data_IF_911048704031
#
_entry.id   IF_911048704031
#
_cell.length_a   1.000
_cell.length_b   1.000
_cell.length_c   1.000
_cell.angle_alpha   90.00
_cell.angle_beta   90.00
_cell.angle_gamma   90.00
#
_symmetry.space_group_name_H-M   'P 1'
#
loop_
_entity.id
_entity.type
_entity.pdbx_description
1 polymer ?
#
# COMPACT_ATOMS: atom_id res chain seq x y z
N UNK A 1 -8.99 -13.09 12.94
CA UNK A 1 -8.42 -14.22 11.97
C UNK A 1 -8.01 -13.85 10.83
N UNK A 2 -7.53 -12.84 9.97
CA UNK A 2 -6.90 -12.59 9.03
C UNK A 2 -5.27 -12.48 9.45
N UNK A 3 -4.79 -13.05 10.38
CA UNK A 3 -3.36 -13.80 10.75
C UNK A 3 -3.20 -15.38 9.94
N UNK A 4 -3.88 -15.82 9.85
CA UNK A 4 -3.82 -17.04 9.45
C UNK A 4 -4.41 -17.85 8.34
N UNK A 5 -4.84 -17.38 7.35
CA UNK A 5 -4.73 -17.47 5.90
C UNK A 5 -4.41 -16.72 4.97
N UNK A 6 -3.76 -17.42 4.08
CA UNK A 6 -2.85 -16.89 2.61
C UNK A 6 -4.04 -16.61 1.47
N UNK A 7 -5.05 -15.26 2.32
CA UNK A 7 -6.18 -15.05 1.03
C UNK A 7 -5.70 -13.83 1.49
N UNK A 8 -5.19 -12.91 0.14
CA UNK A 8 -4.95 -11.28 -0.44
C UNK A 8 -6.66 -11.59 -1.10
N UNK A 9 -7.51 -10.96 0.00
CA UNK A 9 -8.50 -10.59 -0.72
C UNK A 9 -8.64 -8.46 -0.96
N UNK A 10 -8.54 -8.62 -2.00
CA UNK A 10 -8.23 -7.22 -2.46
C UNK A 10 -9.88 -6.44 -2.24
N UNK A 11 -11.18 -7.38 -2.32
CA UNK A 11 -12.10 -6.76 -1.76
C UNK A 11 -12.54 -6.57 -0.53
N UNK A 12 -11.92 -7.13 0.41
CA UNK A 12 -11.69 -6.91 1.98
C UNK A 12 -10.96 -5.22 1.93
N UNK A 13 -10.04 -5.66 1.43
CA UNK A 13 -9.10 -4.21 1.18
C UNK A 13 -9.82 -2.93 0.81
N UNK A 14 -10.42 -3.26 -0.61
CA UNK A 14 -11.21 -2.09 -0.89
C UNK A 14 -12.04 -1.56 -0.27
N UNK A 15 -12.88 -2.37 0.57
CA UNK A 15 -14.04 -2.09 0.99
C UNK A 15 -13.56 -1.83 2.15
N UNK A 16 -12.51 -1.55 3.01
CA UNK A 16 -12.28 -0.97 4.28
C UNK A 16 -11.90 0.44 3.88
N UNK A 17 -11.07 0.55 2.61
CA UNK A 17 -10.61 2.24 2.40
C UNK A 17 -12.23 3.14 2.02
N UNK A 18 -13.44 2.34 1.57
CA UNK A 18 -14.46 2.85 1.11
C UNK A 18 -14.66 3.11 2.68
N UNK A 19 -15.06 2.68 3.27
CA UNK A 19 -15.51 2.29 4.94
C UNK A 19 -14.78 3.94 5.97
N UNK A 20 -12.99 3.60 4.69
CA UNK A 20 -12.64 5.20 5.93
C UNK A 20 -12.93 6.97 4.91
N UNK A 21 -13.44 6.17 3.64
CA UNK A 21 -13.91 7.27 2.66
C UNK A 21 -15.34 7.87 3.43
N UNK A 22 -15.84 7.10 4.05
CA UNK A 22 -17.47 7.50 4.61
C UNK A 22 -17.21 7.69 6.08
N UNK A 23 -16.21 7.47 6.81
CA UNK A 23 -15.90 7.57 8.35
C UNK A 23 -14.59 7.75 8.73
N UNK A 24 -13.96 8.97 8.17
CA UNK A 24 -13.24 9.74 8.25
C UNK A 24 -12.66 9.66 9.89
N UNK A 25 -12.94 9.18 10.69
CA UNK A 25 -13.14 9.02 12.67
C UNK A 25 -12.09 7.37 12.48
N UNK A 26 -13.04 6.69 11.51
CA UNK A 26 -12.08 5.34 11.91
C UNK A 26 -10.82 4.74 10.72
N UNK A 27 -10.59 6.05 10.55
CA UNK A 27 -9.24 5.90 9.21
C UNK A 27 -8.14 5.60 10.43
N UNK A 28 -7.22 4.83 9.87
CA UNK A 28 -6.18 4.15 10.68
C UNK A 28 -4.81 3.95 9.06
N UNK A 29 -4.33 4.38 9.75
CA UNK A 29 -2.83 4.62 8.20
C UNK A 29 -2.18 3.39 8.61
N UNK A 30 -1.88 2.91 9.58
CA UNK A 30 -1.33 1.65 9.69
C UNK A 30 -1.68 0.63 8.98
N UNK A 31 -3.03 0.50 8.57
CA UNK A 31 -3.66 -0.82 8.16
C UNK A 31 -3.70 0.14 6.53
N UNK A 32 -4.38 1.30 6.20
CA UNK A 32 -3.92 1.74 4.68
C UNK A 32 -2.36 1.22 4.16
N UNK A 33 -1.28 1.41 4.65
CA UNK A 33 0.16 1.56 4.70
C UNK A 33 0.12 -0.16 4.50
N UNK A 34 -0.82 -0.85 5.26
CA UNK A 34 -0.20 -2.48 4.75
C UNK A 34 -0.84 -2.61 3.56
N UNK A 35 -2.29 -2.25 3.27
CA UNK A 35 -3.20 -2.50 2.24
C UNK A 35 -2.40 -2.71 0.86
N UNK A 36 -2.08 -0.62 0.91
CA UNK A 36 -1.59 -0.44 -0.56
C UNK A 36 -0.03 -0.97 -0.48
N UNK A 37 1.08 -1.76 0.45
CA UNK A 37 2.02 -2.03 0.23
C UNK A 37 1.78 -3.89 -0.37
N UNK A 38 0.46 -4.26 0.29
CA UNK A 38 0.28 -6.04 0.03
C UNK A 38 -0.05 -5.58 -1.59
N UNK A 39 -1.10 -4.78 -2.14
CA UNK A 39 -1.10 -4.19 -3.55
C UNK A 39 0.08 -4.60 -3.99
N UNK A 40 0.96 -3.62 -3.70
CA UNK A 40 2.46 -3.35 -3.93
C UNK A 40 3.33 -4.75 -4.56
N UNK A 41 3.10 -5.49 -3.70
CA UNK A 41 3.24 -6.95 -3.89
C UNK A 41 3.27 -7.97 -4.96
N UNK A 42 1.51 -7.31 -5.25
CA UNK A 42 0.84 -8.20 -6.05
C UNK A 42 0.86 -7.58 -7.66
N UNK A 43 1.87 -6.92 -7.73
CA UNK A 43 1.99 -6.16 -9.25
C UNK A 43 2.10 -7.41 -10.09
N UNK A 44 2.15 -7.56 -11.54
CA UNK A 44 1.14 -6.33 -12.55
C UNK A 44 -0.18 -5.94 -12.48
N UNK A 45 -1.05 -6.30 -11.16
CA UNK A 45 -2.57 -6.01 -11.01
C UNK A 45 -2.79 -4.35 -11.02
N UNK A 46 -4.19 -3.82 -11.65
CA UNK A 46 -4.63 -2.61 -10.95
C UNK A 46 -4.75 -2.46 -9.80
N UNK A 47 -4.46 -3.44 -8.79
CA UNK A 47 -5.09 -3.18 -7.50
C UNK A 47 -4.96 -2.34 -6.97
N UNK A 48 -3.29 -1.70 -6.78
CA UNK A 48 -2.41 -0.64 -6.30
C UNK A 48 -3.54 1.10 -6.49
N UNK A 49 -3.54 1.28 -8.32
CA UNK A 49 -4.41 2.39 -8.48
C UNK A 49 -5.76 2.21 -7.89
N UNK A 50 -6.22 0.99 -7.68
CA UNK A 50 -7.63 0.91 -7.22
C UNK A 50 -7.68 1.68 -5.84
N UNK A 51 -6.82 1.11 -4.83
CA UNK A 51 -6.50 1.84 -3.65
C UNK A 51 -6.07 3.28 -3.76
N UNK A 52 -5.43 3.44 -4.27
CA UNK A 52 -5.14 4.79 -4.18
C UNK A 52 -6.16 5.73 -4.74
N UNK A 53 -6.75 5.35 -6.00
CA UNK A 53 -8.16 6.17 -6.13
C UNK A 53 -9.30 6.33 -4.62
N UNK A 54 -9.09 5.15 -4.10
CA UNK A 54 -9.89 5.65 -2.88
C UNK A 54 -9.15 6.40 -1.84
N UNK A 55 -8.17 6.74 -1.80
CA UNK A 55 -7.36 7.37 -0.85
C UNK A 55 -7.91 8.84 -1.00
N UNK A 56 -8.41 10.18 0.27
CA UNK A 56 -8.25 11.23 -0.33
C UNK A 56 -6.57 11.84 -0.19
N UNK A 57 -6.46 13.23 -1.21
CA UNK A 57 -5.28 13.61 -1.31
C UNK A 57 -4.51 14.19 0.25
N UNK A 58 -5.19 14.07 0.84
CA UNK A 58 -4.50 14.39 2.50
C UNK A 58 -3.99 13.13 2.97
N UNK A 59 -4.37 11.83 2.38
CA UNK A 59 -4.16 10.72 2.89
C UNK A 59 -2.87 10.31 2.09
N UNK A 60 -2.78 10.44 0.71
CA UNK A 60 -1.76 10.25 -0.01
C UNK A 60 -0.54 10.84 0.28
N UNK A 61 -0.72 12.60 0.66
CA UNK A 61 0.36 13.14 1.39
C UNK A 61 0.86 12.67 2.71
N UNK A 62 -0.14 12.13 3.19
CA UNK A 62 0.59 11.46 4.66
C UNK A 62 1.63 10.76 4.71
N UNK A 63 2.50 10.97 5.31
CA UNK A 63 4.01 10.19 5.59
C UNK A 63 3.53 8.94 6.74
N UNK A 64 3.84 7.38 6.27
CA UNK A 64 4.82 6.90 5.14
C UNK A 64 3.99 6.85 3.82
N UNK A 65 2.76 6.82 3.81
CA UNK A 65 1.90 6.75 2.27
C UNK A 65 2.30 7.30 1.28
N UNK A 66 2.77 8.45 1.58
CA UNK A 66 3.32 9.45 0.34
C UNK A 66 4.59 8.11 -0.37
N UNK A 67 5.40 7.33 0.37
CA UNK A 67 6.52 6.88 0.29
C UNK A 67 5.74 5.62 -0.60
N UNK A 68 4.93 4.70 -0.05
CA UNK A 68 4.37 4.02 -0.98
C UNK A 68 3.93 4.21 -2.32
N UNK A 69 3.27 5.36 -2.24
CA UNK A 69 2.69 5.94 -3.96
C UNK A 69 3.75 6.28 -4.32
N UNK A 70 4.90 6.58 -4.32
CA UNK A 70 6.29 6.83 -5.23
C UNK A 70 6.80 5.33 -5.31
N UNK A 71 7.16 4.35 -4.49
CA UNK A 71 7.74 3.66 -4.62
C UNK A 71 7.14 2.37 -5.94
N UNK A 72 5.46 2.52 -5.71
CA UNK A 72 4.42 2.15 -7.14
C UNK A 72 4.85 2.67 -8.58
N UNK A 73 4.95 3.92 -8.13
CA UNK A 73 5.34 5.13 -9.54
C UNK A 73 6.29 4.76 -10.33
N UNK A 74 7.72 4.49 -9.67
CA UNK A 74 8.90 4.00 -10.09
C UNK A 74 8.77 2.09 -10.49
N UNK A 75 8.24 1.39 -10.03
CA UNK A 75 7.46 0.25 -10.13
C UNK A 75 6.99 0.46 -11.80
N UNK A 76 6.18 1.19 -12.01
CA UNK A 76 5.14 0.86 -12.67
C UNK A 76 5.63 1.55 -14.38
N UNK A 77 7.01 2.54 -14.28
CA UNK A 77 7.66 3.13 -14.71
C UNK A 77 9.25 2.02 -15.09
N UNK A 78 8.64 0.48 -14.30
CA UNK A 78 9.93 -0.37 -14.36
C UNK A 78 11.20 0.08 -13.75
N UNK A 79 11.36 1.02 -13.38
CA UNK A 79 12.61 1.24 -12.67
C UNK A 79 13.13 0.92 -10.73
N UNK A 80 13.76 -0.33 -11.35
CA UNK A 80 14.00 -1.75 -10.35
C UNK A 80 14.74 -0.91 -9.37
N UNK A 81 15.97 -0.38 -9.83
CA UNK A 81 17.13 0.29 -9.32
C UNK A 81 16.81 1.35 -8.73
N UNK A 82 15.82 2.24 -8.70
CA UNK A 82 15.15 3.12 -7.64
C UNK A 82 14.40 2.52 -6.46
N UNK A 83 13.31 1.67 -7.01
CA UNK A 83 12.69 1.04 -6.38
C UNK A 83 13.73 0.32 -5.04
N UNK A 84 14.34 -0.73 -5.30
CA UNK A 84 15.47 -1.48 -4.21
C UNK A 84 16.05 -0.39 -3.58
N UNK A 85 16.85 0.74 -3.91
CA UNK A 85 17.59 1.81 -3.39
C UNK A 85 16.43 2.75 -2.47
N UNK A 86 15.14 2.96 -3.22
CA UNK A 86 14.18 3.53 -1.88
C UNK A 86 13.94 2.48 -0.41
N UNK A 87 13.66 1.11 -1.05
CA UNK A 87 13.19 0.26 -0.19
C UNK A 87 14.47 -0.09 1.14
N UNK A 88 15.82 -0.08 0.28
CA UNK A 88 16.70 -0.06 1.45
C UNK A 88 17.28 0.73 2.27
N UNK A 89 16.79 2.02 1.52
CA UNK A 89 16.47 3.26 3.02
C UNK A 89 15.59 3.62 3.76
N UNK A 90 14.41 2.63 3.81
CA UNK A 90 13.47 2.70 4.63
C UNK A 90 13.20 1.26 5.44
N UNK A 91 14.38 0.96 6.26
CA UNK A 91 14.14 -0.40 6.48
C UNK A 91 12.58 -0.66 7.28
N UNK A 92 11.95 0.23 8.35
CA UNK A 92 10.90 -0.04 8.80
C UNK A 92 9.53 -0.21 7.63
N UNK A 93 9.80 0.08 5.99
CA UNK A 93 9.05 -0.50 5.44
C UNK A 93 8.89 -1.75 4.95
N UNK A 94 9.92 -2.20 4.62
CA UNK A 94 10.50 -3.60 4.44
C UNK A 94 10.52 -4.87 5.10
N UNK A 95 10.21 -4.70 6.54
CA UNK A 95 9.91 -5.10 7.60
C UNK A 95 8.78 -5.66 7.91
N UNK A 96 7.76 -4.72 7.46
CA UNK A 96 6.37 -4.78 7.37
C UNK A 96 5.74 -5.57 5.97
N UNK A 97 6.96 -5.88 5.09
CA UNK A 97 6.16 -6.89 3.94
C UNK A 97 7.03 -8.02 3.92
N UNK A 98 6.13 -8.79 4.21
CA UNK A 98 6.51 -10.38 4.27
C UNK A 98 6.53 -11.26 2.61
N UNK A 99 7.55 -10.84 2.23
CA UNK A 99 7.97 -11.72 0.94
C UNK A 99 8.67 -10.79 0.05
N UNK A 100 9.43 -9.51 0.98
CA UNK A 100 10.49 -8.88 -0.27
C UNK A 100 11.84 -9.24 0.22
N UNK A 101 12.14 -10.25 1.28
CA UNK A 101 13.23 -10.64 1.57
C UNK A 101 13.35 -12.29 1.02
#
# INVERSE_FOLDING_TARGET
IQSRENAYDLEANLAVLKLYQFNPHKYNKDVTCQILLKALTNFPHTDFILCRCLLSEKQCAEKPVDQIIYLADILERCDFQAFWTRILSMPELSLRIVGFA
#
